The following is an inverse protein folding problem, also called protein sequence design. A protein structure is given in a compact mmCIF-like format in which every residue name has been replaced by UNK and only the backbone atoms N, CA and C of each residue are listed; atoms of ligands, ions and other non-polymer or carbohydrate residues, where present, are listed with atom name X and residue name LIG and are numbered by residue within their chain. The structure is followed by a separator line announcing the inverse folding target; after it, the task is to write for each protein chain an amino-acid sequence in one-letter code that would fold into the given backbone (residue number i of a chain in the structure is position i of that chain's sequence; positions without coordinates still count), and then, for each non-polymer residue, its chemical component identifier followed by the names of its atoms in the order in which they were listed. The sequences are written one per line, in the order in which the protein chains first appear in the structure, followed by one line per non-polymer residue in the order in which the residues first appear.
data_IF_204241503849
#
_entry.id   IF_204241503849
#
_cell.length_a   1.000
_cell.length_b   1.000
_cell.length_c   1.000
_cell.angle_alpha   90.00
_cell.angle_beta   90.00
_cell.angle_gamma   90.00
#
_symmetry.space_group_name_H-M   'P 1'
#
loop_
_entity.id
_entity.type
_entity.pdbx_description
1 polymer ?
#
# COMPACT_ATOMS: atom_id res chain seq x y z
N UNK A 1 -6.98 5.44 26.79
CA UNK A 1 -7.55 3.79 27.37
C UNK A 1 -5.93 3.11 26.87
N UNK A 2 -5.81 3.29 25.33
CA UNK A 2 -4.95 2.30 25.06
C UNK A 2 -3.14 2.81 26.07
N UNK A 3 -2.81 4.24 26.03
CA UNK A 3 -1.48 4.35 26.63
C UNK A 3 -1.43 4.01 27.91
N UNK A 4 -2.36 3.61 28.49
CA UNK A 4 -2.18 3.33 30.28
C UNK A 4 -2.31 2.15 30.21
N UNK A 5 -2.08 1.24 29.27
CA UNK A 5 -1.72 -0.10 28.90
C UNK A 5 -0.14 -0.71 28.48
N UNK A 6 0.71 0.56 28.38
CA UNK A 6 1.93 0.37 27.01
C UNK A 6 2.15 1.31 26.43
N UNK A 7 3.04 1.37 26.27
CA UNK A 7 3.82 2.42 25.04
C UNK A 7 3.58 2.44 23.86
N UNK A 8 2.27 3.19 23.41
CA UNK A 8 2.12 3.28 21.82
C UNK A 8 1.53 4.63 21.64
N UNK A 9 2.07 4.78 20.58
CA UNK A 9 2.57 5.86 19.91
C UNK A 9 1.40 6.16 18.49
N UNK A 10 0.42 7.03 18.01
CA UNK A 10 -0.19 7.50 16.91
C UNK A 10 0.34 8.44 16.06
N UNK A 11 0.85 7.53 14.62
CA UNK A 11 1.47 7.97 13.87
C UNK A 11 -0.11 8.70 12.53
N UNK A 12 0.55 9.59 12.15
CA UNK A 12 0.04 10.52 11.32
C UNK A 12 1.11 10.14 9.84
N UNK A 13 0.75 8.84 9.20
CA UNK A 13 1.64 8.64 7.95
C UNK A 13 1.47 9.70 6.81
N UNK A 14 2.64 9.95 6.32
CA UNK A 14 1.89 10.54 4.43
C UNK A 14 1.93 9.91 3.77
N UNK A 15 0.21 9.03 4.13
CA UNK A 15 -0.02 7.72 3.01
C UNK A 15 -1.39 8.05 3.02
N UNK A 16 -1.78 7.45 1.32
CA UNK A 16 -2.95 6.94 1.41
C UNK A 16 -3.66 5.85 0.33
N UNK A 17 -4.29 5.10 0.70
CA UNK A 17 -4.98 5.36 1.96
C UNK A 17 -4.35 4.96 3.02
N UNK A 18 -4.63 4.69 4.89
CA UNK A 18 -4.04 4.85 5.58
C UNK A 18 -3.13 5.55 6.72
N UNK A 19 -3.75 6.78 6.56
CA UNK A 19 -3.01 8.12 7.36
C UNK A 19 -2.71 7.88 8.77
N UNK A 20 -3.59 7.25 9.08
CA UNK A 20 -3.88 7.40 11.24
C UNK A 20 -2.91 5.51 11.23
N UNK A 21 -1.93 5.32 12.08
CA UNK A 21 -1.67 3.94 12.43
C UNK A 21 -0.83 4.23 13.57
N UNK A 22 -1.55 2.86 14.47
CA UNK A 22 -1.38 2.91 15.85
C UNK A 22 0.13 1.67 16.00
N UNK A 23 1.44 2.17 16.58
CA UNK A 23 2.40 0.85 17.00
C UNK A 23 2.62 1.55 18.76
N UNK A 24 2.58 0.34 18.86
CA UNK A 24 3.06 0.19 20.41
C UNK A 24 3.59 -0.98 21.27
N UNK A 25 4.16 -1.39 22.05
CA UNK A 25 4.82 -2.54 23.27
C UNK A 25 3.50 -2.69 23.98
N UNK A 26 3.03 -3.72 24.25
CA UNK A 26 2.33 -3.93 25.60
C UNK A 26 2.91 -5.05 26.39
N UNK A 27 3.67 -5.05 27.67
CA UNK A 27 4.90 -5.78 27.74
C UNK A 27 5.35 -6.62 27.26
N UNK A 28 5.49 -7.95 26.91
CA UNK A 28 6.24 -8.92 25.49
C UNK A 28 5.84 -8.67 24.18
N UNK A 29 4.79 -7.90 23.79
CA UNK A 29 3.84 -7.98 23.14
C UNK A 29 3.84 -6.70 21.76
N UNK A 30 3.92 -7.11 20.56
CA UNK A 30 3.74 -5.52 19.67
C UNK A 30 2.18 -5.43 18.98
N UNK A 31 1.76 -4.10 19.36
CA UNK A 31 0.48 -3.50 18.86
C UNK A 31 0.76 -2.91 17.80
N UNK A 32 -0.33 -3.89 16.77
CA UNK A 32 -0.30 -2.42 15.68
C UNK A 32 -1.88 -1.95 15.44
N UNK A 33 -2.08 -1.06 15.57
CA UNK A 33 -3.48 -0.47 15.30
C UNK A 33 -3.76 0.19 14.32
N UNK A 34 -4.86 -0.71 13.08
CA UNK A 34 -4.67 -0.53 11.88
C UNK A 34 -6.21 0.90 11.87
N UNK A 35 -6.41 0.84 10.36
CA UNK A 35 -7.48 2.27 10.52
C UNK A 35 -8.46 1.38 9.68
N UNK A 36 -9.86 1.66 10.48
CA UNK A 36 -11.22 0.89 10.16
C UNK A 36 -11.71 0.62 8.97
N UNK A 37 -10.87 1.45 7.45
CA UNK A 37 -11.99 1.22 6.56
C UNK A 37 -11.00 0.40 5.52
N UNK A 38 -11.76 -0.26 5.27
CA UNK A 38 -11.42 -2.02 4.63
C UNK A 38 -10.13 -1.65 3.56
N UNK A 39 -10.13 -0.64 2.92
CA UNK A 39 -9.09 -0.57 2.09
C UNK A 39 -7.63 -0.06 2.59
N UNK A 40 -7.93 0.83 3.50
CA UNK A 40 -6.73 1.73 4.65
C UNK A 40 -6.14 0.44 5.40
N UNK A 41 -7.10 -0.40 5.79
CA UNK A 41 -7.09 -1.67 6.71
C UNK A 41 -5.67 -2.36 6.00
N UNK A 42 -5.36 -3.32 4.73
CA UNK A 42 -5.49 -3.67 3.82
C UNK A 42 -3.74 -3.33 3.28
N UNK A 43 -4.20 -2.22 2.84
CA UNK A 43 -2.99 -1.33 2.01
C UNK A 43 -1.67 -1.14 3.39
N UNK A 44 -2.17 -0.93 4.82
CA UNK A 44 -1.59 -0.33 6.13
C UNK A 44 -0.55 -1.96 6.65
N UNK A 45 -1.56 -3.11 6.46
CA UNK A 45 -0.93 -4.35 6.45
C UNK A 45 0.49 -4.83 5.75
N UNK A 46 -0.30 -4.48 4.33
CA UNK A 46 0.97 -5.08 3.03
C UNK A 46 2.52 -4.44 3.23
N UNK A 47 2.05 -2.93 3.68
CA UNK A 47 3.08 -1.91 3.44
C UNK A 47 4.20 -1.86 4.95
N UNK A 48 3.33 -2.16 5.92
CA UNK A 48 3.88 -1.94 7.79
C UNK A 48 3.97 -3.41 8.41
N UNK A 49 2.91 -4.08 8.76
CA UNK A 49 2.27 -5.14 9.45
C UNK A 49 3.27 -6.08 9.11
N UNK A 50 2.89 -6.82 7.82
CA UNK A 50 3.46 -7.95 7.06
C UNK A 50 5.18 -7.98 7.17
N UNK A 51 5.48 -7.03 6.64
CA UNK A 51 7.43 -7.05 6.81
C UNK A 51 7.59 -6.82 8.11
N UNK A 52 6.85 -6.43 9.51
CA UNK A 52 7.32 -6.29 10.94
C UNK A 52 7.31 -7.79 11.19
N UNK A 53 6.35 -8.73 10.77
CA UNK A 53 6.18 -9.76 10.97
C UNK A 53 7.04 -11.08 10.63
N UNK A 54 7.32 -10.93 9.32
CA UNK A 54 8.62 -11.54 8.37
C UNK A 54 9.38 -11.37 9.33
N UNK A 55 9.98 -10.12 9.63
CA UNK A 55 11.24 -10.03 10.52
C UNK A 55 11.12 -10.64 11.65
N UNK A 56 10.21 -10.92 12.28
CA UNK A 56 10.21 -11.27 13.81
C UNK A 56 9.79 -12.60 13.32
N UNK A 57 9.48 -13.44 12.85
CA UNK A 57 9.48 -14.46 12.21
C UNK A 57 11.09 -14.79 12.31
N UNK A 58 11.82 -14.27 11.67
CA UNK A 58 13.22 -14.67 11.34
C UNK A 58 13.28 -14.29 9.98
N UNK A 59 12.41 -14.43 9.14
CA UNK A 59 12.74 -14.48 7.55
C UNK A 59 13.59 -12.83 7.38
N UNK A 60 15.05 -13.61 6.31
CA UNK A 60 15.77 -12.53 6.07
C UNK A 60 15.85 -12.27 4.55
N UNK A 61 14.90 -12.76 3.80
CA UNK A 61 14.68 -12.34 2.90
C UNK A 61 14.26 -10.85 2.23
N UNK A 62 14.98 -10.04 1.24
CA UNK A 62 14.34 -9.08 1.01
C UNK A 62 13.11 -8.39 0.81
N UNK A 63 12.83 -7.61 1.03
CA UNK A 63 10.87 -6.98 0.48
C UNK A 63 10.72 -7.15 -0.99
N UNK A 64 9.90 -7.89 -1.17
CA UNK A 64 9.30 -8.09 -2.69
C UNK A 64 9.68 -6.98 -3.61
N UNK A 65 10.39 -6.93 -4.64
CA UNK A 65 10.89 -5.64 -5.32
C UNK A 65 9.24 -4.85 -5.46
N UNK A 66 9.54 -3.64 -6.25
CA UNK A 66 8.63 -3.06 -6.79
C UNK A 66 8.63 -3.52 -8.09
N UNK A 67 7.67 -3.64 -8.97
CA UNK A 67 7.87 -3.98 -10.71
C UNK A 67 7.37 -2.51 -11.10
N UNK A 68 8.02 -1.90 -12.39
CA UNK A 68 7.71 -0.67 -13.28
C UNK A 68 7.05 -1.09 -14.25
N UNK A 69 5.91 -0.61 -14.30
CA UNK A 69 4.33 -0.91 -15.28
C UNK A 69 4.53 0.88 -16.28
N UNK A 70 3.91 0.68 -17.09
CA UNK A 70 3.31 1.79 -18.49
C UNK A 70 2.12 1.83 -17.43
N UNK A 71 1.77 3.36 -17.07
CA UNK A 71 0.38 3.64 -17.03
C UNK A 71 -0.85 4.06 -18.16
N UNK A 72 -1.84 3.11 -18.39
CA UNK A 72 -2.64 2.95 -19.27
C UNK A 72 -3.54 4.49 -19.33
N UNK A 73 -3.85 5.10 -18.30
CA UNK A 73 -4.34 5.97 -18.08
C UNK A 73 -4.01 7.45 -17.71
N UNK A 74 -4.47 8.45 -17.08
CA UNK A 74 -4.14 9.47 -16.59
C UNK A 74 -4.19 9.17 -15.32
N UNK A 75 -3.38 8.93 -14.22
CA UNK A 75 -3.70 9.09 -12.73
C UNK A 75 -3.53 10.48 -12.24
N UNK A 76 -4.40 10.72 -11.34
CA UNK A 76 -4.43 11.88 -10.35
C UNK A 76 -3.70 11.78 -9.32
N UNK A 77 -2.42 12.54 -9.15
CA UNK A 77 -2.15 12.76 -7.84
C UNK A 77 -1.67 13.97 -7.48
N UNK A 78 -1.84 14.36 -6.00
CA UNK A 78 -0.89 15.08 -5.54
C UNK A 78 0.10 14.99 -4.34
N UNK A 79 1.60 15.83 -4.70
CA UNK A 79 2.33 16.08 -3.71
C UNK A 79 2.22 16.14 -2.56
N UNK A 80 3.10 15.16 -1.76
CA UNK A 80 3.15 15.07 0.00
C UNK A 80 2.27 14.17 0.48
N UNK A 81 1.89 13.04 -0.03
CA UNK A 81 2.09 11.65 0.31
C UNK A 81 1.87 10.77 -0.42
N UNK A 82 2.59 9.74 0.13
CA UNK A 82 2.77 7.83 -0.84
C UNK A 82 1.06 7.50 -1.03
N UNK A 83 0.75 7.51 -2.28
CA UNK A 83 -0.76 6.87 -2.95
C UNK A 83 -0.56 5.29 -3.33
N UNK A 84 -0.91 4.60 -2.45
CA UNK A 84 -1.30 2.88 -2.85
C UNK A 84 -2.56 2.87 -3.25
N UNK A 85 -2.61 3.07 -5.16
CA UNK A 85 -4.19 3.16 -5.73
C UNK A 85 -4.15 1.68 -6.18
N UNK A 86 -5.28 1.03 -6.66
CA UNK A 86 -5.27 -0.28 -6.61
C UNK A 86 -5.36 -0.50 -7.99
N UNK A 87 -4.55 -1.58 -8.97
CA UNK A 87 -3.72 -1.80 -9.85
C UNK A 87 -4.51 -2.76 -10.58
N UNK A 88 -4.41 -3.36 -11.97
CA UNK A 88 -4.98 -3.71 -12.40
C UNK A 88 -3.91 -3.70 -13.54
N UNK A 89 -2.74 -5.05 -13.71
CA UNK A 89 -1.46 -4.96 -14.23
C UNK A 89 -1.62 -6.32 -15.14
N UNK A 90 -0.45 -6.15 -16.26
CA UNK A 90 -1.37 -6.82 -17.24
C UNK A 90 0.21 -6.99 -17.97
N UNK A 91 0.47 -7.62 -18.85
CA UNK A 91 1.96 -7.76 -20.08
C UNK A 91 1.05 -7.23 -21.14
N UNK A 92 2.14 -6.75 -22.13
CA UNK A 92 1.27 -5.95 -23.49
C UNK A 92 2.11 -6.93 -24.44
N UNK A 93 2.13 -7.13 -25.41
CA UNK A 93 2.39 -7.95 -26.50
C UNK A 93 3.80 -7.52 -26.89
N UNK A 94 4.27 -7.04 -26.57
CA UNK A 94 6.43 -6.51 -26.37
C UNK A 94 6.83 -7.02 -25.50
N UNK A 95 5.98 -7.29 -24.35
CA UNK A 95 6.78 -8.11 -22.83
C UNK A 95 6.67 -6.85 -22.24
N UNK A 96 6.06 -5.77 -22.00
CA UNK A 96 6.09 -4.55 -20.96
C UNK A 96 5.01 -4.75 -19.93
N UNK A 97 5.40 -4.57 -18.86
CA UNK A 97 4.07 -4.55 -18.05
C UNK A 97 2.94 -3.21 -18.43
N UNK A 98 2.51 -2.91 -18.18
CA UNK A 98 1.07 -1.81 -18.10
C UNK A 98 0.25 -1.98 -17.23
N UNK A 99 -0.07 -1.03 -16.54
CA UNK A 99 -1.28 -0.66 -15.56
C UNK A 99 -2.30 -0.02 -15.86
N UNK A 100 -3.87 0.02 -14.98
CA UNK A 100 -5.00 1.06 -14.70
C UNK A 100 -5.64 0.66 -13.52
N UNK A 101 -5.74 1.54 -13.13
CA UNK A 101 -6.52 1.53 -11.57
C UNK A 101 -8.02 0.70 -11.88
N UNK A 102 -8.29 0.41 -10.40
CA UNK A 102 -9.65 -0.37 -10.45
C UNK A 102 -10.76 0.71 -10.66
N UNK A 103 -10.45 1.85 -11.04
CA UNK A 103 -11.80 3.21 -10.99
C UNK A 103 -11.26 3.64 -9.42
N UNK A 104 -12.98 3.35 -9.24
CA UNK A 104 -12.82 4.57 -7.34
C UNK A 104 -12.34 3.43 -6.49
N UNK A 105 -10.90 4.81 -6.09
CA UNK A 105 -9.90 4.72 -5.15
C UNK A 105 -10.26 5.18 -3.68
N UNK A 106 -11.74 5.34 -2.94
CA UNK A 106 -11.89 5.15 -1.85
C UNK A 106 -11.43 4.16 -0.91
N UNK A 107 -11.35 4.71 0.23
CA UNK A 107 -10.70 3.80 1.01
C UNK A 107 -11.41 2.73 1.98
N UNK A 108 -13.13 2.96 1.58
CA UNK A 108 -14.32 2.12 1.41
C UNK A 108 -14.68 1.30 0.70
N UNK A 109 -14.15 1.20 -0.47
CA UNK A 109 -14.41 0.66 -1.58
C UNK A 109 -13.65 -0.97 -1.96
N UNK A 110 -14.36 -1.97 -0.67
CA UNK A 110 -13.22 -3.28 -0.85
C UNK A 110 -13.00 -4.07 -2.11
N UNK A 111 -14.76 -3.37 -3.06
CA UNK A 111 -14.53 -4.48 -4.53
C UNK A 111 -13.15 -3.72 -5.31
N UNK A 112 -12.77 -3.13 -5.14
CA UNK A 112 -11.64 -2.16 -5.73
C UNK A 112 -10.09 -3.21 -5.61
N UNK A 113 -10.18 -3.83 -4.55
CA UNK A 113 -9.14 -4.78 -4.12
C UNK A 113 -9.02 -6.26 -4.32
N UNK A 114 -10.60 -6.34 -4.45
CA UNK A 114 -10.61 -7.31 -5.20
C UNK A 114 -10.22 -7.62 -6.49
N UNK A 115 -10.57 -6.61 -7.39
CA UNK A 115 -10.47 -6.62 -8.95
C UNK A 115 -9.02 -6.22 -8.93
N UNK A 116 -8.14 -5.60 -8.04
CA UNK A 116 -6.71 -5.32 -8.38
C UNK A 116 -5.82 -6.70 -8.00
N UNK A 117 -4.36 -6.80 -8.52
CA UNK A 117 -3.46 -8.16 -8.38
C UNK A 117 -2.49 -7.16 -8.30
N UNK A 118 -2.36 -5.86 -7.79
CA UNK A 118 -1.60 -5.17 -7.11
C UNK A 118 -1.93 -3.82 -6.75
N UNK A 119 -0.92 -2.96 -6.48
CA UNK A 119 -0.95 -1.40 -6.14
C UNK A 119 0.25 -0.54 -6.74
N UNK A 120 -0.49 0.21 -7.09
CA UNK A 120 0.12 1.16 -7.73
C UNK A 120 0.81 2.11 -6.76
N UNK A 121 2.27 1.89 -6.61
CA UNK A 121 2.93 3.17 -5.49
C UNK A 121 3.47 4.30 -6.24
N UNK A 122 2.89 5.48 -5.76
CA UNK A 122 2.95 6.46 -6.34
C UNK A 122 3.74 7.49 -5.52
N UNK A 123 4.76 7.55 -5.58
CA UNK A 123 5.86 8.41 -4.36
C UNK A 123 5.38 9.56 -3.55
N UNK A 124 5.95 10.04 -2.44
CA UNK A 124 5.76 11.29 -2.06
C UNK A 124 6.02 12.45 -2.89
N UNK A 125 6.50 12.81 -3.52
CA UNK A 125 6.94 14.02 -4.45
C UNK A 125 6.07 13.87 -5.51
N UNK A 126 6.29 12.61 -5.86
CA UNK A 126 5.30 12.53 -7.47
C UNK A 126 3.95 13.45 -7.35
N UNK A 127 3.62 14.03 -8.56
CA UNK A 127 2.39 14.71 -8.68
C UNK A 127 1.66 13.93 -9.88
N UNK A 128 0.83 13.90 -10.73
CA UNK A 128 0.07 13.67 -11.53
C UNK A 128 0.58 12.51 -12.34
N UNK A 129 0.12 11.42 -13.13
CA UNK A 129 1.00 10.42 -14.12
C UNK A 129 0.62 10.98 -15.34
N UNK A 130 0.85 10.58 -16.60
CA UNK A 130 0.34 10.45 -17.74
C UNK A 130 0.21 9.52 -18.18
N UNK A 131 -0.75 9.20 -19.38
CA UNK A 131 -0.86 8.25 -19.90
C UNK A 131 0.79 7.75 -20.85
N UNK A 132 0.95 6.37 -20.23
CA UNK A 132 2.34 6.22 -20.72
C UNK A 132 3.26 6.24 -19.75
N UNK A 133 3.33 6.81 -19.14
CA UNK A 133 4.54 7.27 -18.25
C UNK A 133 4.68 6.03 -17.00
N UNK A 134 5.91 5.61 -16.43
CA UNK A 134 6.14 4.97 -16.00
C UNK A 134 6.07 4.87 -14.31
N UNK A 135 5.18 3.65 -13.65
CA UNK A 135 5.13 3.86 -12.21
C UNK A 135 5.86 2.54 -11.44
N UNK A 136 5.66 2.70 -10.18
CA UNK A 136 6.02 1.59 -9.32
C UNK A 136 4.59 1.01 -9.12
N UNK A 137 4.79 -0.57 -8.86
CA UNK A 137 3.61 -1.39 -8.62
C UNK A 137 4.24 -2.78 -7.50
N UNK A 138 3.42 -2.81 -6.46
CA UNK A 138 3.53 -3.71 -5.62
C UNK A 138 2.78 -4.70 -5.91
N UNK A 139 3.23 -5.44 -6.38
CA UNK A 139 2.20 -7.07 -6.89
C UNK A 139 1.53 -8.08 -5.71
N UNK A 140 0.44 -8.47 -5.69
CA UNK A 140 -0.15 -8.74 -4.58
C UNK A 140 0.25 -10.34 -4.44
N UNK A 141 1.11 -11.47 -5.50
CA UNK A 141 1.83 -12.46 -4.89
C UNK A 141 1.67 -13.25 -4.20
N UNK A 142 0.02 -14.07 -3.71
CA UNK A 142 -0.08 -14.55 -2.88
C UNK A 142 -0.37 -14.15 -1.49
N UNK A 143 -0.63 -12.68 -1.18
CA UNK A 143 -0.82 -11.58 -0.09
C UNK A 143 -2.24 -11.61 0.14
N UNK A 144 -3.52 -11.69 -0.80
CA UNK A 144 -4.70 -11.49 -0.75
C UNK A 144 -5.21 -12.03 -0.97
#
# INVERSE_FOLDING_TARGET
MMKKLGDVTFWKIAMRPGRPMAVGRISKSILFGLPGNPVAVMVTFLAFVRPALLRMMGCKAAAAPLLQAHSLEAIRKKPGRTEYQRGIVSTAANGTLQVKTTGNQGSGVLSSMVQANGLIVLHHTQGSIAVGETVDVMMFNGAV
#
